data_IF_021226305453
#
_entry.id   IF_021226305453
#
_cell.length_a   1.000
_cell.length_b   1.000
_cell.length_c   1.000
_cell.angle_alpha   90.00
_cell.angle_beta   90.00
_cell.angle_gamma   90.00
#
_symmetry.space_group_name_H-M   'P 1'
#
loop_
_entity.id
_entity.type
_entity.pdbx_description
1 polymer ?
#
# COMPACT_ATOMS: atom_id res chain seq x y z
N UNK A 1 -8.91 -18.05 5.75
CA UNK A 1 -10.24 -17.73 6.41
C UNK A 1 -9.78 -16.86 7.73
N UNK A 2 -8.93 -17.82 8.37
CA UNK A 2 -8.52 -17.41 9.80
C UNK A 2 -8.11 -15.83 10.02
N UNK A 3 -7.44 -14.72 8.70
CA UNK A 3 -6.61 -14.06 8.87
C UNK A 3 -7.63 -12.64 9.18
N UNK A 4 -9.49 -13.27 8.61
CA UNK A 4 -10.00 -11.91 8.07
C UNK A 4 -11.25 -11.91 9.41
N UNK A 5 -10.65 -12.99 10.36
CA UNK A 5 -12.02 -12.73 11.37
C UNK A 5 -12.09 -11.69 12.54
N UNK A 6 -12.99 -10.96 12.74
CA UNK A 6 -13.31 -10.15 13.23
C UNK A 6 -12.57 -8.72 11.91
N UNK A 7 -12.59 -8.62 11.17
CA UNK A 7 -12.95 -7.69 10.19
C UNK A 7 -13.74 -6.48 10.58
N UNK A 8 -13.10 -5.20 9.86
CA UNK A 8 -14.53 -4.61 9.54
C UNK A 8 -13.79 -4.34 7.74
N UNK A 9 -15.55 -4.52 7.21
CA UNK A 9 -15.44 -4.48 5.89
C UNK A 9 -15.97 -3.41 5.44
N UNK A 10 -15.48 -2.65 4.21
CA UNK A 10 -16.22 -1.50 3.63
C UNK A 10 -16.48 -2.01 2.00
N UNK A 11 -17.44 -1.91 1.29
CA UNK A 11 -17.86 -2.63 0.25
C UNK A 11 -18.06 -1.15 -0.53
N UNK A 12 -17.27 -1.05 -2.36
CA UNK A 12 -17.95 -0.10 -3.19
C UNK A 12 -16.51 0.96 -2.87
N UNK A 13 -16.43 1.61 -3.76
CA UNK A 13 -15.41 2.39 -4.11
C UNK A 13 -15.32 3.58 -3.18
N UNK A 14 -15.86 4.48 -2.93
CA UNK A 14 -16.07 5.29 -1.71
C UNK A 14 -15.92 5.24 -0.48
N UNK A 15 -16.39 4.11 0.34
CA UNK A 15 -16.44 3.60 1.67
C UNK A 15 -15.02 2.93 1.71
N UNK A 16 -14.57 2.14 0.54
CA UNK A 16 -13.40 1.30 0.75
C UNK A 16 -12.44 2.32 0.64
N UNK A 17 -12.20 3.22 -0.45
CA UNK A 17 -11.09 4.45 -0.24
C UNK A 17 -10.92 5.35 0.72
N UNK A 18 -12.20 5.38 1.51
CA UNK A 18 -12.42 6.59 2.87
C UNK A 18 -11.34 5.28 3.97
N UNK A 19 -11.88 4.05 4.02
CA UNK A 19 -11.52 3.53 4.80
C UNK A 19 -9.70 3.26 4.79
N UNK A 20 -9.38 2.94 3.33
CA UNK A 20 -7.95 2.62 2.64
C UNK A 20 -7.33 3.90 3.01
N UNK A 21 -7.44 4.85 3.28
CA UNK A 21 -7.19 6.54 3.46
C UNK A 21 -6.85 7.01 5.14
N UNK A 22 -7.72 6.48 5.85
CA UNK A 22 -7.92 6.31 7.20
C UNK A 22 -7.04 5.64 7.82
N UNK A 23 -7.15 4.24 7.35
CA UNK A 23 -6.16 3.40 7.83
C UNK A 23 -4.56 3.87 7.80
N UNK A 24 -4.02 4.22 6.42
CA UNK A 24 -2.73 4.95 6.16
C UNK A 24 -2.30 5.95 7.23
N UNK A 25 -3.50 7.05 7.29
CA UNK A 25 -3.45 8.04 8.35
C UNK A 25 -3.24 7.98 9.43
N UNK A 26 -4.25 6.38 10.21
CA UNK A 26 -3.91 6.06 11.53
C UNK A 26 -2.23 5.53 11.68
N UNK A 27 -2.29 4.84 10.82
CA UNK A 27 -0.30 4.27 10.96
C UNK A 27 0.37 5.13 9.99
N UNK A 28 0.63 6.56 10.26
CA UNK A 28 1.25 7.35 9.98
C UNK A 28 2.02 7.09 8.99
N UNK A 29 1.35 6.27 7.80
CA UNK A 29 1.48 6.39 5.85
C UNK A 29 1.27 7.22 5.26
N UNK A 30 1.61 7.66 4.49
CA UNK A 30 1.61 8.59 3.01
C UNK A 30 0.23 8.64 2.48
N UNK A 31 -0.86 9.19 2.41
CA UNK A 31 -2.05 8.61 2.08
C UNK A 31 -2.32 8.66 0.54
N UNK A 32 -1.33 9.02 -0.09
CA UNK A 32 -1.25 8.58 -1.85
C UNK A 32 -0.26 7.36 -1.92
N UNK A 33 0.34 6.56 -0.85
CA UNK A 33 0.93 5.37 -0.76
C UNK A 33 0.46 4.61 -1.72
N UNK A 34 -1.48 4.31 -2.06
CA UNK A 34 -2.10 3.15 -2.55
C UNK A 34 -3.06 4.17 -3.43
N UNK A 35 -2.92 3.99 -4.14
CA UNK A 35 -3.70 4.90 -5.65
C UNK A 35 -4.79 3.96 -5.93
N UNK A 36 -5.65 3.67 -5.36
CA UNK A 36 -6.51 2.97 -5.69
C UNK A 36 -7.41 3.07 -6.86
N UNK A 37 -8.20 2.48 -7.51
CA UNK A 37 -9.28 2.78 -8.63
C UNK A 37 -10.32 1.23 -9.10
N UNK A 38 -11.84 2.23 -8.77
CA UNK A 38 -12.18 0.56 -9.07
C UNK A 38 -12.30 -0.06 -7.82
N UNK A 39 -12.52 -0.04 -6.84
CA UNK A 39 -12.29 -0.99 -5.10
C UNK A 39 -13.59 -1.16 -5.38
N UNK A 40 -13.83 -2.56 -4.97
CA UNK A 40 -14.74 -3.43 -4.67
C UNK A 40 -14.78 -3.51 -3.56
N UNK A 41 -13.92 -4.13 -2.38
CA UNK A 41 -13.94 -3.82 -0.78
C UNK A 41 -12.41 -3.57 -0.47
N UNK A 42 -12.61 -3.35 1.03
CA UNK A 42 -11.34 -3.16 1.93
C UNK A 42 -11.67 -3.69 2.97
N UNK A 43 -10.98 -3.90 3.82
CA UNK A 43 -11.26 -4.98 4.97
C UNK A 43 -9.57 -4.58 5.75
N UNK A 44 -10.01 -4.78 7.19
CA UNK A 44 -9.62 -4.62 7.69
C UNK A 44 -9.14 -5.28 9.66
N UNK A 45 -8.40 -6.11 10.06
CA UNK A 45 -8.44 -6.78 11.47
C UNK A 45 -7.58 -5.92 12.34
N UNK A 46 -8.21 -4.87 13.19
CA UNK A 46 -7.70 -4.47 14.27
C UNK A 46 -6.76 -5.33 14.91
N UNK A 47 -7.01 -6.09 15.52
CA UNK A 47 -6.37 -6.75 16.62
C UNK A 47 -4.97 -7.62 16.13
N UNK A 48 -4.77 -7.98 14.53
CA UNK A 48 -3.38 -8.42 13.90
C UNK A 48 -2.79 -7.08 13.20
N UNK A 49 -3.95 -6.11 13.06
CA UNK A 49 -3.57 -5.03 12.05
C UNK A 49 -3.41 -5.60 10.36
N UNK A 50 -3.93 -6.78 10.39
CA UNK A 50 -3.79 -7.54 8.75
C UNK A 50 -5.21 -6.59 8.04
N UNK A 51 -4.76 -6.21 7.12
CA UNK A 51 -5.39 -5.53 5.49
C UNK A 51 -5.40 -6.00 4.29
N UNK A 52 -6.42 -5.84 3.55
CA UNK A 52 -6.74 -6.23 2.35
C UNK A 52 -7.52 -5.25 1.73
N UNK A 53 -7.22 -4.77 0.20
CA UNK A 53 -8.00 -4.26 -0.80
C UNK A 53 -8.18 -5.00 -1.95
N UNK A 54 -9.41 -5.32 -2.43
CA UNK A 54 -10.35 -5.18 -4.19
C UNK A 54 -10.14 -4.87 -4.37
N UNK A 55 -9.69 -4.80 -6.05
CA UNK A 55 -10.07 -3.90 -7.15
C UNK A 55 -10.59 -4.49 -8.42
N UNK A 56 -11.96 -4.16 -9.35
CA UNK A 56 -12.05 -4.98 -10.69
C UNK A 56 -10.75 -5.08 -11.62
N UNK A 57 -9.74 -4.61 -11.63
CA UNK A 57 -8.60 -4.72 -12.61
C UNK A 57 -7.68 -3.53 -11.90
N UNK A 58 -6.07 -4.65 -12.17
CA UNK A 58 -4.97 -4.34 -11.68
C UNK A 58 -5.07 -3.06 -12.10
N UNK A 59 -4.01 -2.03 -11.44
CA UNK A 59 -3.78 -0.58 -11.77
C UNK A 59 -1.83 -0.66 -12.09
N UNK A 60 -1.92 0.32 -12.96
CA UNK A 60 -0.62 0.68 -12.97
C UNK A 60 -0.39 2.53 -12.97
N UNK A 61 0.71 3.14 -11.54
CA UNK A 61 0.19 4.57 -11.23
C UNK A 61 1.67 4.74 -11.69
N UNK A 62 2.32 5.88 -11.60
CA UNK A 62 3.46 6.53 -11.69
C UNK A 62 3.35 7.54 -10.93
N UNK A 63 4.54 7.54 -9.67
CA UNK A 63 4.75 8.56 -9.06
C UNK A 63 5.84 9.29 -9.55
N UNK A 64 5.32 10.74 -10.29
CA UNK A 64 6.20 11.39 -11.04
C UNK A 64 7.33 11.99 -10.54
N UNK A 65 7.21 12.59 -8.96
CA UNK A 65 8.25 13.03 -8.15
C UNK A 65 9.67 12.09 -8.62
N UNK A 66 9.32 11.00 -8.76
CA UNK A 66 10.49 9.63 -8.31
C UNK A 66 10.91 9.09 -9.19
N UNK A 67 9.91 9.55 -10.22
CA UNK A 67 9.58 9.20 -11.91
C UNK A 67 9.69 7.00 -12.16
N UNK A 68 8.97 6.60 -10.86
CA UNK A 68 8.68 5.14 -10.28
C UNK A 68 6.87 4.88 -10.86
N UNK A 69 7.09 3.60 -11.69
CA UNK A 69 5.94 2.88 -11.82
C UNK A 69 5.91 1.72 -10.80
N UNK A 70 4.62 1.88 -10.56
CA UNK A 70 4.21 0.79 -9.77
C UNK A 70 2.61 -0.06 -9.96
N UNK A 71 3.33 -1.01 -9.82
CA UNK A 71 1.37 -1.79 -9.98
C UNK A 71 1.24 -2.34 -9.47
N UNK A 72 -0.53 -2.25 -8.65
CA UNK A 72 -1.03 -2.44 -7.74
C UNK A 72 -2.43 -3.99 -8.38
N UNK A 73 -2.06 -5.24 -8.00
CA UNK A 73 -2.83 -6.60 -8.71
C UNK A 73 -4.24 -6.17 -7.84
N UNK A 74 -5.13 -7.17 -8.46
CA UNK A 74 -6.71 -6.97 -8.37
C UNK A 74 -6.84 -7.31 -6.74
N UNK A 75 -5.46 -7.88 -6.04
CA UNK A 75 -5.89 -8.09 -4.33
C UNK A 75 -4.48 -7.77 -3.89
N UNK A 76 -4.70 -6.67 -3.09
CA UNK A 76 -3.56 -6.15 -2.50
C UNK A 76 -4.25 -6.26 -0.97
N UNK A 77 -2.81 -7.09 -0.15
CA UNK A 77 -3.04 -7.33 1.23
C UNK A 77 -1.48 -7.58 1.91
N UNK A 78 -1.23 -7.22 3.38
CA UNK A 78 -0.68 -7.20 3.98
C UNK A 78 -0.93 -6.70 4.97
N UNK A 79 0.02 -6.54 6.17
CA UNK A 79 0.28 -6.42 7.88
C UNK A 79 0.51 -4.75 7.79
N UNK A 80 -0.61 -3.81 8.49
CA UNK A 80 -0.15 -2.68 8.71
C UNK A 80 0.31 -2.67 10.46
N UNK A 81 1.10 -1.71 10.78
CA UNK A 81 1.84 -1.49 12.13
C UNK A 81 1.95 -0.06 11.72
N UNK A 82 2.36 0.76 13.20
CA UNK A 82 2.68 2.46 12.71
C UNK A 82 3.96 2.60 12.24
N UNK A 83 4.17 3.35 10.89
CA UNK A 83 4.72 4.10 10.01
C UNK A 83 5.15 2.43 9.40
N UNK A 84 4.36 1.18 9.37
CA UNK A 84 4.98 0.30 8.21
C UNK A 84 4.21 -0.58 7.84
N UNK A 85 4.08 -1.22 6.66
CA UNK A 85 3.18 -2.34 6.05
C UNK A 85 4.53 -3.55 6.06
N UNK A 86 4.15 -4.32 6.40
CA UNK A 86 4.74 -5.84 5.77
C UNK A 86 4.00 -6.95 5.66
N UNK A 87 4.84 -7.89 5.26
CA UNK A 87 4.47 -8.88 4.21
C UNK A 87 3.25 -9.03 2.89
N UNK A 88 3.61 -7.36 2.75
CA UNK A 88 2.79 -6.58 1.37
C UNK A 88 2.84 -7.95 -0.12
N UNK A 89 1.67 -8.29 -0.19
CA UNK A 89 1.63 -8.97 -1.61
C UNK A 89 0.55 -7.91 -2.96
N UNK A 90 0.48 -8.00 -3.78
CA UNK A 90 -0.34 -7.47 -5.21
C UNK A 90 0.36 -5.88 -5.31
N UNK A 91 1.69 -5.78 -4.74
CA UNK A 91 2.49 -4.33 -5.22
C UNK A 91 3.83 -4.72 -5.83
N UNK A 92 4.08 -4.30 -7.10
CA UNK A 92 5.05 -4.06 -7.81
C UNK A 92 6.33 -3.05 -8.22
N UNK A 93 7.17 -2.87 -8.17
CA UNK A 93 7.68 -1.67 -8.77
C UNK A 93 8.75 -1.94 -10.03
N UNK A 94 8.87 -1.24 -10.93
CA UNK A 94 9.67 -1.77 -12.32
C UNK A 94 10.50 -1.36 -11.92
N UNK A 95 11.74 -1.72 -12.29
CA UNK A 95 13.39 -2.05 -12.16
C UNK A 95 13.68 -2.58 -13.42
N UNK A 96 14.42 -1.25 -14.49
CA UNK A 96 14.30 -1.76 -15.84
C UNK A 96 13.38 -2.03 -16.71
N UNK A 97 13.06 -3.69 -16.65
CA UNK A 97 12.64 -5.09 -17.73
C UNK A 97 11.70 -5.49 -16.67
N UNK A 98 11.87 -5.16 -15.25
CA UNK A 98 11.67 -6.40 -14.39
C UNK A 98 10.42 -5.62 -13.61
N UNK A 99 9.48 -6.76 -12.69
CA UNK A 99 8.56 -6.26 -11.94
C UNK A 99 8.92 -6.86 -10.72
N UNK A 100 9.88 -6.44 -9.51
CA UNK A 100 10.07 -7.11 -8.23
C UNK A 100 8.92 -6.51 -7.55
N UNK A 101 8.49 -7.50 -6.89
CA UNK A 101 7.65 -7.29 -5.65
C UNK A 101 8.00 -6.11 -4.44
N UNK A 102 7.27 -5.48 -3.88
CA UNK A 102 6.98 -5.51 -2.97
C UNK A 102 6.51 -6.01 -1.93
N UNK A 103 7.54 -6.59 -0.28
CA UNK A 103 7.18 -6.77 0.21
C UNK A 103 7.01 -6.58 2.03
N UNK A 104 7.69 -4.75 1.80
CA UNK A 104 7.03 -3.78 2.83
C UNK A 104 7.90 -2.57 2.82
N UNK A 105 6.91 -1.96 3.51
CA UNK A 105 7.03 -0.03 3.18
C UNK A 105 7.25 0.12 4.84
N UNK A 106 8.36 1.16 5.11
CA UNK A 106 8.43 1.59 6.12
C UNK A 106 8.65 3.33 6.17
N UNK A 107 7.93 4.04 6.51
CA UNK A 107 7.99 5.53 6.65
C UNK A 107 8.90 5.71 7.80
N UNK A 108 9.98 6.19 8.00
CA UNK A 108 10.98 7.05 8.49
C UNK A 108 10.23 8.59 8.34
N UNK A 109 9.28 8.95 9.88
CA UNK A 109 8.95 9.93 9.65
C UNK A 109 10.23 11.26 10.09
N UNK A 110 11.01 10.66 11.26
CA UNK A 110 12.02 11.84 11.52
C UNK A 110 13.21 12.04 10.51
N UNK A 111 13.38 10.83 9.67
CA UNK A 111 14.26 11.45 8.24
C UNK A 111 13.81 11.63 7.12
N UNK A 112 12.19 11.88 6.86
CA UNK A 112 11.35 12.35 5.87
C UNK A 112 11.49 11.82 4.84
N UNK A 113 11.72 10.08 5.20
CA UNK A 113 12.01 9.00 3.84
C UNK A 113 10.89 7.92 3.94
N UNK A 114 10.42 7.29 3.04
CA UNK A 114 9.79 6.36 2.58
C UNK A 114 10.94 4.93 2.26
N UNK A 115 10.49 3.96 3.11
CA UNK A 115 11.46 2.41 2.24
C UNK A 115 11.02 1.23 1.70
N UNK A 116 10.96 0.79 0.39
CA UNK A 116 10.70 -0.19 -0.07
C UNK A 116 11.70 -1.16 -0.19
N UNK A 117 11.31 -2.38 0.21
CA UNK A 117 12.04 -3.75 0.28
C UNK A 117 11.89 -4.69 -0.44
N UNK A 118 11.96 -4.76 -1.31
CA UNK A 118 11.53 -6.09 -2.51
C UNK A 118 12.07 -7.44 -1.67
N UNK A 119 11.15 -8.42 -2.40
CA UNK A 119 11.53 -9.80 -1.81
C UNK A 119 13.39 -10.17 -2.30
N UNK A 120 14.26 -9.63 -2.74
CA UNK A 120 15.44 -9.47 -3.19
C UNK A 120 16.06 -9.53 -2.46
N UNK A 121 15.53 -8.44 -1.02
CA UNK A 121 16.27 -7.99 -0.17
C UNK A 121 16.54 -6.17 -0.39
N UNK A 122 16.68 -6.39 -1.71
CA UNK A 122 17.00 -4.91 -2.34
C UNK A 122 16.14 -3.61 -1.06
N UNK A 123 16.88 -2.67 -0.80
CA UNK A 123 15.59 -1.33 -0.42
C UNK A 123 16.13 -0.24 -1.12
N UNK A 124 14.64 0.83 -1.51
CA UNK A 124 14.75 1.89 -2.29
C UNK A 124 13.87 2.70 -1.04
N UNK A 125 14.87 3.85 -1.09
CA UNK A 125 14.09 4.65 0.05
C UNK A 125 14.42 5.96 -1.13
N UNK A 126 13.27 6.88 -0.77
CA UNK A 126 12.61 7.97 -1.70
C UNK A 126 12.27 9.11 -0.53
N UNK A 127 11.96 10.76 -0.73
CA UNK A 127 11.34 11.36 0.13
C UNK A 127 9.60 10.99 0.39
N UNK A 128 9.14 11.43 1.83
CA UNK A 128 7.80 11.21 1.82
C UNK A 128 6.85 11.76 1.25
N UNK A 129 7.07 12.47 0.64
CA UNK A 129 6.36 13.86 0.15
C UNK A 129 5.82 12.99 -1.67
N UNK A 130 6.94 12.18 -2.41
CA UNK A 130 6.74 11.83 -3.25
C UNK A 130 5.21 10.57 -3.37
N UNK A 131 4.35 10.33 -2.13
CA UNK A 131 3.74 9.62 -1.60
C UNK A 131 2.64 10.20 -1.35
N UNK A 132 2.43 11.75 -1.08
CA UNK A 132 1.22 12.26 -0.68
C UNK A 132 0.37 12.28 -1.42
N UNK A 133 -1.16 12.54 -1.03
CA UNK A 133 -2.40 12.23 -2.39
C UNK A 133 -2.28 13.58 -3.20
N UNK A 134 -2.60 12.83 -4.69
CA UNK A 134 -2.84 13.45 -5.35
C UNK A 134 -1.80 13.66 -6.67
N UNK A 135 -0.69 12.78 -6.05
CA UNK A 135 0.72 13.12 -6.87
C UNK A 135 0.58 11.64 -8.11
#
# INVERSE_FOLDING_TARGET
MAEKEGAILKKGHEEGLKMAISLLQKFELPQGLLPLANVVEVGFVESTGYMWIVQQKKVEHQFKMISKLVSYDTEVKGYVEKGRIKKLKGVKAKELMLWPPVSEITADSPAGKIHFKSLAGITKSFPVEAFAAGQ
#
